data_IF_506426774130
#
_entry.id   IF_506426774130
#
_cell.length_a   1.000
_cell.length_b   1.000
_cell.length_c   1.000
_cell.angle_alpha   90.00
_cell.angle_beta   90.00
_cell.angle_gamma   90.00
#
_symmetry.space_group_name_H-M   'P 1'
#
loop_
_entity.id
_entity.type
_entity.pdbx_description
1 polymer ?
#
# COMPACT_ATOMS: atom_id res chain seq x y z
N UNK A 1 -16.02 -60.42 -28.27
CA UNK A 1 -15.06 -59.38 -29.67
C UNK A 1 -14.76 -58.19 -28.65
N UNK A 2 -14.02 -57.84 -27.57
CA UNK A 2 -13.33 -56.61 -27.09
C UNK A 2 -12.72 -55.94 -28.04
N UNK A 3 -12.16 -55.16 -27.14
CA UNK A 3 -11.30 -53.71 -27.17
C UNK A 3 -11.83 -52.37 -28.03
N UNK A 4 -11.31 -51.21 -27.74
CA UNK A 4 -10.98 -50.41 -26.33
C UNK A 4 -11.21 -48.86 -26.28
N UNK A 5 -11.27 -48.13 -25.43
CA UNK A 5 -10.09 -47.54 -24.91
C UNK A 5 -10.01 -46.31 -25.48
N UNK A 6 -9.73 -45.00 -23.68
CA UNK A 6 -9.77 -43.86 -23.62
C UNK A 6 -8.95 -42.92 -24.88
N UNK A 7 -8.67 -42.03 -24.66
CA UNK A 7 -7.82 -41.02 -24.18
C UNK A 7 -7.34 -39.89 -24.16
N UNK A 8 -8.04 -38.86 -22.96
CA UNK A 8 -7.54 -37.40 -22.70
C UNK A 8 -6.33 -37.65 -22.69
N UNK A 9 -5.73 -36.03 -23.26
CA UNK A 9 -4.22 -36.23 -23.72
C UNK A 9 -4.07 -34.81 -22.81
N UNK A 10 -3.39 -35.01 -21.27
CA UNK A 10 -3.07 -34.25 -20.69
C UNK A 10 -1.03 -34.02 -21.02
N UNK A 11 -0.91 -32.67 -21.50
CA UNK A 11 0.09 -32.59 -21.97
C UNK A 11 1.11 -31.85 -20.64
N UNK A 12 1.91 -33.31 -19.97
CA UNK A 12 3.01 -32.69 -18.98
C UNK A 12 4.23 -31.85 -19.67
N UNK A 13 4.13 -30.54 -19.13
CA UNK A 13 5.25 -29.83 -18.99
C UNK A 13 6.33 -30.11 -18.13
N UNK A 14 7.09 -30.62 -18.89
CA UNK A 14 8.65 -31.17 -18.25
C UNK A 14 9.54 -29.42 -17.88
N UNK A 15 9.32 -29.22 -16.96
CA UNK A 15 10.62 -28.03 -16.30
C UNK A 15 11.66 -28.65 -15.79
N UNK A 16 12.75 -27.83 -16.39
CA UNK A 16 14.08 -29.16 -16.75
C UNK A 16 14.50 -28.18 -15.36
N UNK A 17 15.37 -28.84 -14.79
CA UNK A 17 16.28 -28.61 -13.43
C UNK A 17 17.57 -28.30 -13.44
N UNK A 18 18.14 -27.25 -12.97
CA UNK A 18 19.41 -27.42 -13.54
C UNK A 18 20.37 -27.62 -12.65
N UNK A 19 21.41 -28.29 -13.69
CA UNK A 19 22.50 -29.73 -13.44
C UNK A 19 23.87 -29.01 -12.29
N UNK A 20 23.49 -28.71 -11.64
CA UNK A 20 24.96 -28.10 -10.47
C UNK A 20 25.00 -28.43 -8.83
N UNK A 21 23.87 -29.47 -8.50
CA UNK A 21 24.00 -29.76 -7.04
C UNK A 21 24.60 -31.34 -6.89
N UNK A 22 24.83 -32.08 -7.70
CA UNK A 22 25.58 -33.38 -7.89
C UNK A 22 26.57 -33.23 -7.24
N UNK A 23 27.38 -32.85 -7.34
CA UNK A 23 28.90 -32.52 -6.36
C UNK A 23 29.37 -32.25 -4.88
N UNK A 24 27.76 -32.23 -4.08
CA UNK A 24 28.28 -32.07 -2.88
C UNK A 24 27.89 -33.32 -1.50
N UNK A 25 26.87 -34.39 -2.32
CA UNK A 25 26.37 -35.23 -2.01
C UNK A 25 27.94 -36.58 -1.25
N UNK A 26 28.77 -36.52 -1.96
CA UNK A 26 29.53 -37.98 -2.78
C UNK A 26 30.76 -37.85 -1.59
N UNK A 27 30.90 -36.73 -0.20
CA UNK A 27 32.14 -36.27 0.75
C UNK A 27 31.97 -36.89 1.77
N UNK A 28 31.02 -38.12 2.20
CA UNK A 28 30.52 -38.65 3.29
C UNK A 28 30.20 -40.31 3.84
N UNK A 29 31.35 -41.19 3.03
CA UNK A 29 31.42 -42.74 3.36
C UNK A 29 32.36 -42.76 4.66
N UNK A 30 31.50 -43.47 5.47
CA UNK A 30 32.28 -44.15 6.45
C UNK A 30 31.25 -44.88 7.55
N UNK A 31 31.56 -46.05 8.01
CA UNK A 31 30.99 -47.13 7.83
C UNK A 31 29.68 -47.46 9.20
N UNK A 32 29.02 -48.32 9.17
CA UNK A 32 28.10 -49.13 10.06
C UNK A 32 28.35 -50.17 10.54
N UNK A 33 28.14 -50.40 12.02
CA UNK A 33 29.03 -51.94 12.54
C UNK A 33 27.23 -52.06 12.48
N UNK A 34 26.94 -53.85 11.95
CA UNK A 34 25.82 -54.75 11.92
C UNK A 34 25.63 -55.15 13.39
N UNK A 35 24.65 -54.98 14.13
CA UNK A 35 23.99 -56.35 15.25
C UNK A 35 22.52 -56.19 15.18
N UNK A 36 21.74 -57.38 14.46
CA UNK A 36 20.64 -58.33 14.95
C UNK A 36 19.98 -57.71 15.81
N UNK A 37 18.46 -58.11 15.18
CA UNK A 37 17.08 -58.56 15.82
C UNK A 37 15.89 -58.18 15.79
N UNK A 38 14.76 -58.62 14.79
CA UNK A 38 13.59 -58.89 15.22
C UNK A 38 12.46 -58.04 15.30
N UNK A 39 11.70 -58.24 14.27
CA UNK A 39 10.36 -57.66 13.94
C UNK A 39 9.12 -57.84 15.52
N UNK A 40 8.55 -56.22 15.63
CA UNK A 40 7.52 -56.74 16.05
C UNK A 40 6.53 -55.44 15.10
N UNK A 41 5.37 -55.91 14.67
CA UNK A 41 4.70 -55.43 13.84
C UNK A 41 3.79 -54.16 15.03
N UNK A 42 4.04 -53.16 15.11
CA UNK A 42 2.80 -51.59 14.90
C UNK A 42 3.24 -50.71 14.14
N UNK A 43 2.72 -50.66 13.05
CA UNK A 43 2.63 -49.28 12.15
C UNK A 43 1.02 -48.49 12.61
N UNK A 44 1.16 -48.21 13.83
CA UNK A 44 0.56 -46.62 14.12
C UNK A 44 2.17 -45.95 14.02
N UNK A 45 2.28 -45.15 12.77
CA UNK A 45 2.78 -43.69 12.67
C UNK A 45 3.03 -43.26 11.48
N UNK A 46 2.54 -41.94 11.64
CA UNK A 46 2.74 -40.73 10.46
C UNK A 46 3.86 -41.03 9.83
N UNK A 47 4.33 -40.29 8.68
CA UNK A 47 5.12 -39.44 8.50
C UNK A 47 5.30 -38.15 8.12
N UNK A 48 5.39 -37.57 8.29
CA UNK A 48 6.77 -36.70 8.78
C UNK A 48 7.40 -36.17 7.92
N UNK A 49 7.75 -35.41 7.33
CA UNK A 49 8.72 -34.54 6.72
C UNK A 49 8.56 -33.65 5.64
N UNK A 50 7.52 -32.55 4.89
CA UNK A 50 8.72 -32.14 5.18
C UNK A 50 8.03 -30.64 5.82
N UNK A 51 8.77 -30.43 6.73
CA UNK A 51 9.09 -28.89 7.15
C UNK A 51 10.27 -28.05 6.94
N UNK A 52 10.01 -27.65 6.42
CA UNK A 52 11.38 -26.75 6.08
C UNK A 52 11.22 -25.57 6.97
N UNK A 53 11.87 -26.09 8.20
CA UNK A 53 12.31 -24.72 9.40
C UNK A 53 12.94 -23.81 8.97
N UNK A 54 12.26 -22.99 7.97
CA UNK A 54 13.24 -21.18 8.44
C UNK A 54 12.63 -20.95 9.90
N UNK A 55 14.52 -20.93 10.32
CA UNK A 55 14.21 -20.46 11.41
C UNK A 55 13.86 -19.16 12.05
N UNK A 56 12.58 -19.43 13.05
CA UNK A 56 11.67 -18.37 13.35
C UNK A 56 12.86 -16.89 14.05
N UNK A 57 13.40 -17.01 14.26
CA UNK A 57 14.13 -16.20 15.33
C UNK A 57 15.57 -14.97 14.68
N UNK A 58 15.36 -15.42 13.17
CA UNK A 58 15.87 -14.49 12.42
C UNK A 58 15.07 -13.44 11.50
N UNK A 59 13.99 -14.00 11.44
CA UNK A 59 12.92 -13.04 10.58
C UNK A 59 11.73 -12.47 12.14
N UNK A 60 11.87 -12.95 13.03
CA UNK A 60 10.71 -12.11 14.42
C UNK A 60 11.49 -10.43 14.40
N UNK A 61 13.16 -10.86 14.95
CA UNK A 61 13.97 -9.12 14.94
C UNK A 61 13.47 -8.21 14.00
N UNK A 62 13.48 -8.26 12.61
CA UNK A 62 13.19 -7.28 11.90
C UNK A 62 12.02 -7.26 11.84
N UNK A 63 11.38 -7.94 11.49
CA UNK A 63 9.61 -7.49 12.09
C UNK A 63 9.15 -7.00 13.29
N UNK A 64 9.71 -7.58 14.19
CA UNK A 64 9.14 -6.66 15.05
C UNK A 64 10.20 -5.33 15.41
N UNK A 65 11.71 -4.71 14.76
CA UNK A 65 11.17 -3.65 14.67
C UNK A 65 11.33 -2.61 13.94
N UNK A 66 10.71 -3.49 12.16
CA UNK A 66 9.69 -2.59 11.41
C UNK A 66 8.42 -2.34 11.77
N UNK A 67 7.59 -3.14 13.39
CA UNK A 67 6.32 -2.70 13.67
C UNK A 67 6.40 -1.55 14.97
N UNK A 68 7.51 -1.81 15.87
CA UNK A 68 8.23 -0.87 16.20
C UNK A 68 8.20 0.68 15.92
N UNK A 69 9.07 0.88 15.36
CA UNK A 69 9.49 1.59 14.00
C UNK A 69 8.11 2.40 13.60
N UNK A 70 7.28 1.57 12.88
CA UNK A 70 5.64 1.76 12.30
C UNK A 70 5.29 2.50 13.29
N UNK A 71 5.30 1.82 14.69
CA UNK A 71 3.82 2.77 15.50
C UNK A 71 4.47 3.74 16.45
N UNK A 72 5.65 4.20 16.17
CA UNK A 72 6.68 5.18 16.65
C UNK A 72 6.35 6.40 15.86
N UNK A 73 6.26 6.30 14.23
CA UNK A 73 6.00 7.34 13.10
C UNK A 73 4.54 7.42 13.20
N UNK A 74 3.88 6.36 13.11
CA UNK A 74 2.86 6.94 13.26
C UNK A 74 2.24 7.61 14.36
N UNK A 75 2.42 7.45 15.39
CA UNK A 75 2.34 8.48 16.67
C UNK A 75 2.64 9.48 16.98
N UNK A 76 4.21 10.01 16.21
CA UNK A 76 4.80 11.51 15.92
C UNK A 76 3.77 12.13 14.56
N UNK A 77 3.27 11.31 13.71
CA UNK A 77 2.35 11.61 12.76
C UNK A 77 1.24 12.13 13.52
N UNK A 78 0.60 11.51 14.09
CA UNK A 78 -0.57 11.87 15.20
C UNK A 78 -0.16 12.98 15.92
N UNK A 79 0.62 13.13 16.49
CA UNK A 79 1.09 14.27 17.45
C UNK A 79 1.01 15.74 16.36
N UNK A 80 1.96 15.25 15.67
CA UNK A 80 2.02 16.51 14.22
C UNK A 80 0.70 16.85 14.11
N UNK A 81 0.20 15.97 12.93
CA UNK A 81 -1.63 16.57 12.08
C UNK A 81 -2.24 16.84 13.42
N UNK A 82 -2.41 16.75 14.89
CA UNK A 82 -3.25 17.35 16.34
C UNK A 82 -2.92 18.54 16.38
N UNK A 83 -1.22 18.72 16.37
CA UNK A 83 -1.06 20.26 16.80
C UNK A 83 -1.05 21.07 15.48
N UNK A 84 -0.89 20.54 14.15
CA UNK A 84 -1.13 21.21 13.13
C UNK A 84 -2.71 21.91 13.34
N UNK A 85 -3.54 20.70 13.14
CA UNK A 85 -5.13 20.86 12.98
C UNK A 85 -5.02 21.89 13.83
N UNK A 86 -5.17 22.24 14.97
CA UNK A 86 -5.42 23.12 15.99
C UNK A 86 -4.66 24.11 15.65
N UNK A 87 -3.60 24.22 15.47
CA UNK A 87 -3.00 25.39 15.33
C UNK A 87 -3.65 26.30 14.03
N UNK A 88 -4.08 25.49 12.96
CA UNK A 88 -4.14 26.01 11.43
C UNK A 88 -5.53 26.04 10.72
N UNK A 89 -6.19 25.14 11.25
CA UNK A 89 -7.78 24.88 10.77
C UNK A 89 -8.58 25.79 10.57
N UNK A 90 -9.13 25.63 9.52
CA UNK A 90 -10.10 27.13 9.13
C UNK A 90 -11.55 27.06 10.74
N UNK A 91 -11.72 28.23 10.35
CA UNK A 91 -12.02 28.56 11.63
C UNK A 91 -14.13 27.88 11.54
N UNK A 92 -14.46 27.28 12.29
CA UNK A 92 -15.33 26.56 12.82
C UNK A 92 -15.30 24.98 11.80
N UNK A 93 -13.83 24.50 11.26
CA UNK A 93 -14.07 23.78 10.91
C UNK A 93 -12.95 22.25 11.84
N UNK A 94 -12.77 22.64 13.03
CA UNK A 94 -11.53 21.86 13.70
C UNK A 94 -12.06 20.48 13.82
N UNK A 95 -13.02 20.54 14.30
CA UNK A 95 -13.90 19.28 14.39
C UNK A 95 -13.15 18.14 13.04
N UNK A 96 -14.17 18.32 11.92
CA UNK A 96 -14.12 17.87 10.87
C UNK A 96 -12.66 17.67 10.38
N UNK A 97 -11.40 18.79 10.26
CA UNK A 97 -10.24 18.70 9.75
C UNK A 97 -9.61 17.62 10.80
N UNK A 98 -9.53 17.35 12.36
CA UNK A 98 -8.84 16.43 12.86
C UNK A 98 -9.81 15.06 12.59
N UNK A 99 -11.13 15.04 12.54
CA UNK A 99 -11.25 13.58 11.42
C UNK A 99 -10.91 13.58 9.94
N UNK A 100 -10.85 14.16 9.63
CA UNK A 100 -9.66 14.21 8.26
C UNK A 100 -8.63 13.42 8.64
N UNK A 101 -7.97 14.36 8.86
CA UNK A 101 -6.22 14.07 9.77
C UNK A 101 -6.23 12.71 10.14
N UNK A 102 -6.89 11.83 10.55
CA UNK A 102 -7.12 10.49 11.46
C UNK A 102 -7.46 10.00 9.94
N UNK A 103 -8.28 10.15 9.27
CA UNK A 103 -8.51 9.20 8.01
C UNK A 103 -7.35 9.17 7.41
N UNK A 104 -6.79 10.55 6.98
CA UNK A 104 -5.67 10.45 5.76
C UNK A 104 -4.21 9.59 6.70
N UNK A 105 -4.12 9.78 8.12
CA UNK A 105 -3.50 8.71 8.66
C UNK A 105 -3.32 7.13 8.50
N UNK A 106 -4.76 7.05 8.84
CA UNK A 106 -5.20 5.53 8.93
C UNK A 106 -5.40 4.66 7.32
N UNK A 107 -5.40 5.75 6.13
CA UNK A 107 -5.36 5.46 5.36
C UNK A 107 -3.70 5.23 4.82
N UNK A 108 -2.73 5.89 5.21
CA UNK A 108 -1.74 6.03 4.87
C UNK A 108 -0.76 4.77 5.38
N UNK A 109 -1.17 4.82 6.53
CA UNK A 109 -0.67 3.43 7.50
C UNK A 109 -0.87 1.73 6.80
N UNK A 110 -2.42 1.99 6.39
CA UNK A 110 -3.19 0.92 5.58
C UNK A 110 -2.00 1.14 3.96
N UNK A 111 -1.73 1.69 3.24
CA UNK A 111 -1.78 1.75 2.33
C UNK A 111 -0.16 1.21 1.95
N UNK A 112 0.62 1.71 3.20
CA UNK A 112 2.09 1.76 3.42
C UNK A 112 2.20 -0.01 3.47
N UNK A 113 1.37 -0.65 4.34
CA UNK A 113 1.41 -2.20 4.52
C UNK A 113 1.09 -2.94 3.75
N UNK A 114 -0.25 -2.58 3.48
CA UNK A 114 -0.98 -3.28 1.95
C UNK A 114 -1.20 -2.73 0.38
N UNK A 115 -0.73 -1.86 0.13
CA UNK A 115 -0.71 -0.91 -1.36
C UNK A 115 -2.29 -0.77 -1.65
N UNK A 116 -3.37 -0.85 -0.81
CA UNK A 116 -4.22 -1.29 -1.02
C UNK A 116 -5.15 0.21 -0.11
N UNK A 117 -5.91 0.98 -0.78
CA UNK A 117 -7.24 1.70 -0.27
C UNK A 117 -8.24 1.42 0.28
N UNK A 118 -8.78 1.25 1.36
CA UNK A 118 -10.29 0.16 1.63
C UNK A 118 -11.42 2.01 1.14
N UNK A 119 -11.95 0.82 0.56
CA UNK A 119 -13.41 1.48 -0.34
C UNK A 119 -14.06 2.27 0.97
N UNK A 120 -14.39 2.01 2.43
CA UNK A 120 -14.76 2.18 3.40
C UNK A 120 -14.17 3.61 4.25
N UNK A 121 -12.79 3.55 3.95
CA UNK A 121 -12.54 4.92 4.94
C UNK A 121 -12.51 6.00 3.70
N UNK A 122 -12.10 5.72 2.62
CA UNK A 122 -12.12 6.42 1.62
C UNK A 122 -13.57 7.23 1.46
N UNK A 123 -14.50 6.27 1.30
CA UNK A 123 -15.78 6.57 1.52
C UNK A 123 -16.41 7.91 2.57
N UNK A 124 -15.92 7.12 3.74
CA UNK A 124 -16.48 8.17 5.06
C UNK A 124 -15.43 9.78 4.66
N UNK A 125 -14.21 9.64 4.40
CA UNK A 125 -13.59 10.79 3.76
C UNK A 125 -14.42 11.70 2.45
N UNK A 126 -14.98 11.10 1.90
CA UNK A 126 -15.90 11.73 0.64
C UNK A 126 -17.32 12.38 1.63
N UNK A 127 -17.91 11.65 2.41
CA UNK A 127 -19.03 11.71 3.20
C UNK A 127 -19.19 13.04 4.52
N UNK A 128 -17.73 13.17 4.70
CA UNK A 128 -17.35 13.97 5.41
C UNK A 128 -16.94 15.34 4.73
N UNK A 129 -16.52 15.17 4.02
CA UNK A 129 -16.05 16.32 3.05
C UNK A 129 -17.37 17.08 2.77
N UNK A 130 -18.66 16.13 2.43
CA UNK A 130 -19.66 16.49 1.69
C UNK A 130 -20.53 17.48 2.92
N UNK A 131 -20.43 16.77 3.92
CA UNK A 131 -20.61 17.34 5.32
C UNK A 131 -20.25 18.76 5.23
N UNK A 132 -18.75 18.52 5.63
CA UNK A 132 -18.12 19.58 5.79
C UNK A 132 -18.61 21.30 4.84
N UNK A 133 -18.67 20.91 3.20
CA UNK A 133 -19.34 21.80 2.16
C UNK A 133 -20.48 22.14 2.93
N UNK A 134 -21.70 21.35 2.95
CA UNK A 134 -22.80 21.77 3.52
C UNK A 134 -22.72 22.12 4.54
N UNK A 135 -22.07 22.25 5.83
CA UNK A 135 -22.29 23.47 7.10
C UNK A 135 -21.48 24.47 6.77
N UNK A 136 -20.69 24.75 5.59
CA UNK A 136 -19.62 25.74 6.49
C UNK A 136 -19.61 26.34 4.91
N UNK A 137 -19.76 25.83 4.04
CA UNK A 137 -19.35 26.82 2.27
C UNK A 137 -20.67 26.36 1.49
N UNK A 138 -21.95 26.35 1.78
CA UNK A 138 -23.38 26.20 0.57
C UNK A 138 -23.10 26.21 -0.55
N UNK A 139 -22.34 27.21 -1.01
CA UNK A 139 -22.28 28.17 -1.97
C UNK A 139 -21.55 27.34 -2.92
N UNK A 140 -19.90 27.17 -2.10
CA UNK A 140 -19.31 26.26 -3.43
C UNK A 140 -19.30 25.42 -3.43
N UNK A 141 -20.61 24.35 -3.16
CA UNK A 141 -20.66 23.01 -3.35
C UNK A 141 -20.40 22.50 -5.06
N UNK A 142 -20.55 23.06 -5.91
CA UNK A 142 -20.13 23.07 -6.63
C UNK A 142 -18.75 22.28 -7.66
N UNK A 143 -17.94 23.81 -7.26
CA UNK A 143 -16.59 23.59 -7.09
C UNK A 143 -15.63 22.65 -6.13
N UNK A 144 -16.75 21.94 -5.25
CA UNK A 144 -16.52 20.54 -4.88
C UNK A 144 -16.60 19.57 -5.67
N UNK A 145 -17.56 19.82 -5.67
CA UNK A 145 -18.56 18.32 -6.63
C UNK A 145 -17.68 18.23 -8.13
N UNK A 146 -17.06 19.33 -8.49
CA UNK A 146 -15.98 19.62 -9.43
C UNK A 146 -15.13 18.95 -9.71
N UNK A 147 -14.37 19.15 -8.07
CA UNK A 147 -13.00 18.78 -7.52
C UNK A 147 -12.79 17.38 -7.31
N UNK A 148 -14.29 16.60 -7.03
CA UNK A 148 -13.98 15.41 -6.40
C UNK A 148 -14.23 14.25 -7.79
N UNK A 149 -14.57 15.02 -8.92
CA UNK A 149 -15.05 14.02 -10.28
C UNK A 149 -13.63 14.45 -10.99
N UNK A 150 -13.20 15.54 -10.68
CA UNK A 150 -11.75 16.20 -11.80
C UNK A 150 -10.47 15.20 -10.79
N UNK A 151 -10.75 15.12 -9.61
CA UNK A 151 -9.77 14.57 -8.54
C UNK A 151 -9.50 13.23 -9.15
N UNK A 152 -10.65 12.19 -8.97
CA UNK A 152 -11.35 11.15 -9.57
C UNK A 152 -10.58 10.89 -11.03
N UNK A 153 -11.15 11.53 -12.16
CA UNK A 153 -10.94 11.41 -13.13
C UNK A 153 -9.57 11.20 -14.15
N UNK A 154 -8.66 12.24 -13.39
CA UNK A 154 -7.62 12.47 -14.05
C UNK A 154 -6.73 11.51 -13.51
N UNK A 155 -7.06 10.93 -12.36
CA UNK A 155 -5.66 9.71 -12.12
C UNK A 155 -6.05 8.83 -12.58
N UNK A 156 -7.48 8.20 -13.24
CA UNK A 156 -7.72 6.91 -13.75
C UNK A 156 -7.96 7.48 -15.59
N UNK A 157 -7.65 8.40 -15.83
CA UNK A 157 -7.46 8.94 -17.22
C UNK A 157 -5.82 8.18 -17.30
N UNK A 158 -5.30 8.56 -16.69
CA UNK A 158 -3.72 8.71 -16.46
C UNK A 158 -3.46 7.37 -16.16
N UNK A 159 -4.24 6.18 -15.04
CA UNK A 159 -3.94 4.75 -15.45
C UNK A 159 -4.10 4.24 -16.88
N UNK A 160 -5.56 4.61 -17.36
CA UNK A 160 -6.42 3.78 -18.62
C UNK A 160 -5.01 4.00 -19.75
N UNK A 161 -4.72 5.30 -19.86
CA UNK A 161 -3.39 6.10 -20.78
C UNK A 161 -1.99 4.56 -20.65
N UNK A 162 -2.06 5.03 -19.30
CA UNK A 162 -0.67 4.27 -19.05
C UNK A 162 -0.95 2.50 -19.19
N UNK A 163 -2.15 2.31 -18.61
CA UNK A 163 -2.12 0.67 -19.27
C UNK A 163 -2.14 0.73 -20.92
N UNK A 164 -2.61 1.02 -21.42
CA UNK A 164 -2.91 1.03 -22.62
C UNK A 164 -1.55 1.18 -23.77
N UNK A 165 -0.85 2.31 -23.25
CA UNK A 165 0.73 2.50 -23.74
C UNK A 165 1.49 1.53 -23.30
N UNK A 166 1.36 0.75 -22.20
CA UNK A 166 2.67 0.05 -21.38
C UNK A 166 2.12 -1.54 -21.40
N UNK A 167 0.98 -1.89 -21.49
CA UNK A 167 0.51 -2.76 -20.84
C UNK A 167 0.45 -3.59 -19.38
N UNK A 168 1.10 -2.54 -18.93
CA UNK A 168 1.02 -2.88 -17.31
C UNK A 168 0.14 -1.91 -16.48
N UNK A 169 -0.40 -2.03 -15.14
CA UNK A 169 -1.11 -1.42 -14.15
C UNK A 169 -0.13 -0.37 -13.56
N UNK A 170 -0.33 1.17 -13.90
CA UNK A 170 0.60 1.96 -13.40
C UNK A 170 0.20 2.36 -12.30
N UNK A 171 -0.66 3.15 -12.24
CA UNK A 171 -0.96 3.86 -10.83
C UNK A 171 -2.46 3.31 -10.13
N UNK A 172 -2.28 3.04 -9.26
CA UNK A 172 -3.46 2.27 -8.30
C UNK A 172 -4.84 2.95 -8.47
N UNK A 173 -5.85 2.17 -8.54
CA UNK A 173 -6.96 2.40 -7.86
C UNK A 173 -7.44 3.72 -7.31
N UNK A 174 -6.80 2.91 -6.33
CA UNK A 174 -7.15 4.00 -4.55
C UNK A 174 -6.67 4.89 -4.67
N UNK A 175 -5.40 5.35 -5.34
CA UNK A 175 -4.95 6.62 -5.11
C UNK A 175 -6.01 7.70 -5.95
N UNK A 176 -6.64 7.18 -6.85
CA UNK A 176 -7.72 8.26 -7.62
C UNK A 176 -8.79 8.29 -6.88
N UNK A 177 -9.08 7.43 -5.67
CA UNK A 177 -10.20 7.60 -4.83
C UNK A 177 -9.81 8.54 -3.95
N UNK A 178 -8.49 8.15 -3.31
CA UNK A 178 -8.07 9.30 -2.55
C UNK A 178 -8.35 10.74 -3.19
N UNK A 179 -7.92 10.90 -4.41
CA UNK A 179 -7.25 12.46 -4.61
C UNK A 179 -8.87 12.73 -4.95
N UNK A 180 -9.84 12.01 -5.36
CA UNK A 180 -11.35 12.34 -5.96
C UNK A 180 -11.56 13.15 -4.52
N UNK A 181 -11.56 12.02 -3.42
CA UNK A 181 -11.87 12.32 -1.80
C UNK A 181 -11.51 13.70 -1.42
N UNK A 182 -10.21 13.89 -1.73
CA UNK A 182 -9.60 15.42 -1.27
C UNK A 182 -10.03 16.52 -2.26
N UNK A 183 -10.41 15.71 -3.15
CA UNK A 183 -11.14 17.10 -4.29
C UNK A 183 -12.42 17.86 -3.58
N UNK A 184 -13.09 16.63 -3.53
CA UNK A 184 -14.31 17.10 -2.22
C UNK A 184 -13.74 18.05 -1.41
N UNK A 185 -12.75 18.03 -0.08
CA UNK A 185 -12.60 18.66 0.51
C UNK A 185 -11.45 19.98 0.26
N UNK A 186 -11.48 19.94 -1.21
CA UNK A 186 -10.15 21.23 -1.40
C UNK A 186 -11.10 22.43 -1.90
N UNK A 187 -11.82 21.31 -3.20
CA UNK A 187 -12.04 21.81 -4.62
C UNK A 187 -11.43 21.55 -5.57
N UNK A 188 -11.85 21.65 -6.82
CA UNK A 188 -11.09 21.56 -7.92
C UNK A 188 -9.53 22.84 -7.79
N UNK A 189 -9.65 23.72 -7.36
CA UNK A 189 -8.52 24.38 -7.19
C UNK A 189 -7.13 23.98 -6.25
N UNK A 190 -7.89 22.99 -5.54
CA UNK A 190 -6.47 21.79 -4.60
C UNK A 190 -6.25 20.79 -5.26
N UNK A 191 -6.52 20.69 -6.20
CA UNK A 191 -6.40 19.73 -7.23
C UNK A 191 -4.66 19.60 -7.45
N UNK A 192 -4.33 20.85 -8.10
CA UNK A 192 -2.89 20.93 -8.22
C UNK A 192 -1.81 20.79 -7.39
N UNK A 193 -2.08 21.52 -6.09
CA UNK A 193 -0.94 21.89 -5.57
C UNK A 193 -0.91 20.68 -4.68
N UNK A 194 -2.26 20.01 -4.13
CA UNK A 194 -2.31 18.46 -3.72
C UNK A 194 -1.15 17.91 -4.50
N UNK A 195 -1.40 17.59 -5.67
CA UNK A 195 -0.27 16.99 -6.55
C UNK A 195 1.37 17.30 -7.07
N UNK A 196 0.93 18.79 -6.39
CA UNK A 196 2.29 18.95 -6.29
C UNK A 196 3.27 18.29 -5.26
N UNK A 197 2.25 18.47 -4.08
CA UNK A 197 3.09 18.58 -2.85
C UNK A 197 3.54 16.72 -2.99
N UNK A 198 2.10 16.00 -2.94
CA UNK A 198 2.74 14.28 -3.39
C UNK A 198 3.67 13.98 -4.08
N UNK A 199 3.74 14.38 -5.39
CA UNK A 199 5.11 14.29 -5.74
C UNK A 199 6.31 14.76 -5.88
N UNK A 200 6.80 16.25 -5.38
CA UNK A 200 7.55 16.60 -4.16
C UNK A 200 8.10 15.83 -3.33
N UNK A 201 6.91 15.25 -2.30
CA UNK A 201 7.43 14.85 -0.98
C UNK A 201 7.69 13.31 -1.44
N UNK A 202 7.35 12.63 -2.55
CA UNK A 202 7.61 11.15 -3.17
C UNK A 202 9.21 11.00 -3.63
N UNK A 203 9.31 12.42 -4.18
CA UNK A 203 10.65 12.45 -5.03
C UNK A 203 11.86 12.68 -4.18
N UNK A 204 11.15 13.61 -2.63
CA UNK A 204 12.61 14.04 -1.66
C UNK A 204 12.57 12.57 -1.17
N UNK A 205 11.51 11.57 -0.57
CA UNK A 205 11.62 10.62 -0.33
C UNK A 205 12.29 9.45 -0.73
N UNK A 206 12.37 9.49 -2.01
CA UNK A 206 12.72 8.46 -2.93
C UNK A 206 14.43 8.82 -2.90
N UNK A 207 14.89 9.80 -3.50
CA UNK A 207 15.88 10.58 -3.21
C UNK A 207 16.39 10.10 -1.51
N UNK A 208 16.21 10.94 -0.67
CA UNK A 208 16.69 10.42 0.99
C UNK A 208 16.83 8.96 1.03
N UNK A 209 15.93 8.12 0.43
CA UNK A 209 16.25 6.51 0.96
C UNK A 209 17.63 6.11 -0.04
N UNK A 210 17.50 6.66 -1.26
CA UNK A 210 18.42 6.51 -2.16
C UNK A 210 20.17 6.66 -1.35
N UNK A 211 20.12 8.32 -0.98
CA UNK A 211 21.06 8.96 -1.25
C UNK A 211 21.45 7.84 0.73
N UNK A 212 20.53 7.40 1.84
CA UNK A 212 21.11 6.59 3.08
C UNK A 212 21.32 5.42 2.78
N UNK A 213 21.50 5.05 0.90
CA UNK A 213 22.00 3.63 0.89
C UNK A 213 20.74 2.19 1.28
N UNK A 214 20.02 2.64 1.85
CA UNK A 214 19.18 1.14 2.80
C UNK A 214 17.90 0.51 1.32
N UNK A 215 17.63 0.93 0.36
CA UNK A 215 17.14 0.19 -0.83
C UNK A 215 17.68 0.57 -2.21
N UNK A 216 18.11 0.04 -3.03
CA UNK A 216 18.10 -0.13 -4.91
C UNK A 216 16.74 0.17 -5.14
N UNK A 217 16.68 1.26 -5.40
CA UNK A 217 15.36 1.91 -6.28
C UNK A 217 14.96 1.17 -7.37
N UNK A 218 14.93 0.13 -7.87
CA UNK A 218 14.54 -0.48 -9.47
C UNK A 218 13.51 -0.08 -9.51
N UNK A 219 13.36 0.54 -10.96
CA UNK A 219 11.95 0.88 -11.38
C UNK A 219 10.73 0.31 -11.36
N UNK A 220 10.63 -1.16 -11.06
CA UNK A 220 9.54 -2.11 -11.72
C UNK A 220 9.48 -2.27 -9.75
N UNK A 221 10.18 -1.81 -8.66
CA UNK A 221 9.34 -1.93 -7.41
C UNK A 221 8.13 -0.85 -6.84
N UNK A 222 6.77 -1.43 -6.46
CA UNK A 222 6.46 -0.59 -6.37
C UNK A 222 6.35 0.19 -5.04
N UNK A 223 5.73 1.40 -4.96
CA UNK A 223 6.11 2.31 -4.30
C UNK A 223 4.45 2.87 -3.72
N UNK A 224 4.33 2.71 -2.38
CA UNK A 224 2.93 3.50 -1.77
C UNK A 224 2.87 4.49 -2.31
N UNK A 225 1.74 5.38 -3.16
CA UNK A 225 1.97 7.05 -3.37
C UNK A 225 0.56 7.42 -2.33
N UNK A 226 -0.61 6.89 -1.74
CA UNK A 226 -1.37 6.94 -1.25
C UNK A 226 -0.88 8.18 0.13
N UNK A 227 0.17 7.59 0.65
CA UNK A 227 0.90 8.86 1.83
C UNK A 227 1.40 9.72 1.69
N UNK A 228 1.92 9.71 0.48
CA UNK A 228 2.26 10.81 0.10
C UNK A 228 0.97 12.13 -0.46
N UNK A 229 -0.16 11.83 -1.29
CA UNK A 229 -1.07 12.23 -1.33
C UNK A 229 -1.88 12.28 -0.32
N UNK A 230 -2.28 11.65 0.75
CA UNK A 230 -2.34 11.89 2.14
C UNK A 230 -1.93 13.45 2.58
N UNK A 231 -0.59 13.45 2.59
CA UNK A 231 0.23 14.62 2.81
C UNK A 231 0.23 15.99 1.89
N UNK A 232 0.11 15.65 0.94
CA UNK A 232 -0.63 16.64 0.26
C UNK A 232 -1.88 17.15 0.20
N UNK A 233 -2.66 16.38 0.56
CA UNK A 233 -3.97 16.06 0.91
C UNK A 233 -4.75 17.48 2.69
N UNK A 234 -3.57 17.21 3.51
CA UNK A 234 -3.46 17.82 4.77
C UNK A 234 -2.41 19.00 4.72
N UNK A 235 -1.81 19.36 3.90
CA UNK A 235 -0.92 20.44 3.85
C UNK A 235 -1.89 21.46 2.94
N UNK A 236 -2.37 21.00 2.06
CA UNK A 236 -3.24 21.91 1.11
C UNK A 236 -4.50 22.49 1.75
N UNK A 237 -5.40 21.53 2.82
CA UNK A 237 -6.52 21.82 3.28
C UNK A 237 -6.10 23.01 4.80
N UNK A 238 -4.78 23.04 5.42
CA UNK A 238 -4.72 23.43 6.57
C UNK A 238 -3.64 24.98 5.92
N UNK A 239 -3.30 24.53 4.54
CA UNK A 239 -3.02 25.96 3.89
C UNK A 239 -4.23 26.22 2.84
N UNK A 240 -5.06 26.55 3.39
CA UNK A 240 -6.30 26.83 2.29
C UNK A 240 -5.86 28.34 2.04
N UNK A 241 -5.72 28.90 3.14
CA UNK A 241 -5.22 30.69 2.36
C UNK A 241 -4.33 30.82 1.81
N UNK A 242 -3.38 29.65 1.39
CA UNK A 242 -2.49 29.97 0.39
C UNK A 242 -2.74 29.58 -0.83
N UNK A 243 -3.65 28.36 -0.85
CA UNK A 243 -3.44 27.69 -2.12
C UNK A 243 -5.06 27.95 -2.51
N UNK A 244 -6.07 27.77 -2.09
CA UNK A 244 -7.11 28.01 -2.52
C UNK A 244 -7.57 29.30 -2.96
N UNK A 245 -8.53 29.98 -3.56
CA UNK A 245 -9.25 31.14 -3.67
C UNK A 245 -10.22 31.32 -2.78
N UNK A 246 -10.47 32.68 -2.41
CA UNK A 246 -11.17 33.45 -1.70
C UNK A 246 -12.90 32.96 -1.73
N UNK A 247 -13.43 31.73 -0.85
CA UNK A 247 -14.55 31.26 -0.90
C UNK A 247 -14.38 29.70 -1.06
N UNK A 248 -13.27 29.30 -1.12
CA UNK A 248 -13.15 27.62 -1.02
C UNK A 248 -12.37 27.18 0.19
N UNK A 249 -11.87 28.08 1.14
CA UNK A 249 -10.96 28.07 2.49
C UNK A 249 -12.16 28.68 3.20
#
# INVERSE_FOLDING_TARGET
MSLPGRHLRAIAIVKRVPTQLTNVMERRRHPFPQSHRQASTSIDFWPSEWSSTRCPLVGQKDEQLHNKLTIILTGLAGCALLASGISLAPPGTLALTLCLGALLLGLSVIDFRTLTLPDTLTASTVLLGILMVWLTRPEAWRAHLIGGLVGYGILVMVELGYRHLRGKDGLGRGDAKLLGALGVWTGWAGLAPIMLVASASALVGVIGLSALGIRKVDADTPIPFGPFIALGGWVVWLGGRFFLPTGLY
#
